data_IF_814784875630
#
_entry.id   IF_814784875630
#
_cell.length_a   1.000
_cell.length_b   1.000
_cell.length_c   1.000
_cell.angle_alpha   90.00
_cell.angle_beta   90.00
_cell.angle_gamma   90.00
#
_symmetry.space_group_name_H-M   'P 1'
#
loop_
_entity.id
_entity.type
_entity.pdbx_description
1 polymer ?
#
# COMPACT_ATOMS: atom_id res chain seq x y z
N UNK A 1 -17.23 -12.59 18.28
CA UNK A 1 -17.40 -11.14 18.38
C UNK A 1 -16.44 -10.42 19.81
N UNK A 2 -15.63 -10.55 19.49
CA UNK A 2 -14.39 -10.14 20.67
C UNK A 2 -14.21 -8.86 21.13
N UNK A 3 -14.64 -7.73 22.13
CA UNK A 3 -14.27 -7.13 22.67
C UNK A 3 -12.70 -6.03 21.87
N UNK A 4 -13.24 -5.78 20.71
CA UNK A 4 -12.00 -4.36 20.21
C UNK A 4 -13.19 -3.68 19.18
N UNK A 5 -13.32 -2.64 20.19
CA UNK A 5 -13.13 -1.37 19.84
C UNK A 5 -13.73 -0.81 20.85
N UNK A 6 -13.14 -0.40 22.51
CA UNK A 6 -13.39 0.28 23.48
C UNK A 6 -12.18 1.46 23.56
N UNK A 7 -10.76 1.64 22.57
CA UNK A 7 -10.58 2.38 22.59
C UNK A 7 -10.23 3.73 21.49
N UNK A 8 -10.48 4.22 22.44
CA UNK A 8 -10.32 5.87 22.56
C UNK A 8 -11.78 6.58 21.33
N UNK A 9 -12.21 5.65 20.42
CA UNK A 9 -13.46 6.09 19.80
C UNK A 9 -14.23 5.27 19.35
N UNK A 10 -15.91 5.35 20.04
CA UNK A 10 -17.11 4.59 19.53
C UNK A 10 -17.27 4.11 18.07
N UNK A 11 -17.36 2.91 17.30
CA UNK A 11 -17.69 2.76 16.25
C UNK A 11 -18.83 1.95 16.07
N UNK A 12 -19.41 2.17 15.29
CA UNK A 12 -20.44 1.82 14.83
C UNK A 12 -21.13 1.30 13.93
N UNK A 13 -20.74 0.04 13.52
CA UNK A 13 -20.90 -0.73 11.92
C UNK A 13 -22.25 -0.19 11.58
N UNK A 14 -22.31 -0.65 10.02
CA UNK A 14 -23.74 0.00 8.98
C UNK A 14 -23.82 -0.80 8.40
N UNK A 15 -24.99 -1.48 8.45
CA UNK A 15 -25.75 -2.74 7.33
C UNK A 15 -25.95 -1.85 6.43
N UNK A 16 -26.56 -0.49 6.00
CA UNK A 16 -26.95 0.08 5.37
C UNK A 16 -26.86 1.30 4.81
N UNK A 17 -26.01 1.79 3.68
CA UNK A 17 -25.58 3.39 3.04
C UNK A 17 -26.58 4.23 3.05
N UNK A 18 -27.82 3.96 3.44
CA UNK A 18 -29.23 5.36 3.71
C UNK A 18 -29.13 6.35 4.96
N UNK A 19 -29.51 7.41 4.35
CA UNK A 19 -29.84 8.36 5.40
C UNK A 19 -30.74 7.57 6.69
N UNK A 20 -31.42 6.67 5.77
CA UNK A 20 -32.86 6.65 6.87
C UNK A 20 -31.94 5.52 8.50
N UNK A 21 -30.83 5.04 7.96
CA UNK A 21 -30.25 4.57 8.78
C UNK A 21 -29.38 5.16 9.69
N UNK A 22 -28.56 6.09 9.40
CA UNK A 22 -28.50 6.72 10.69
C UNK A 22 -29.86 7.53 11.24
N UNK A 23 -30.77 8.27 10.89
CA UNK A 23 -31.80 8.60 11.80
C UNK A 23 -32.52 7.79 12.53
N UNK A 24 -32.77 6.64 12.37
CA UNK A 24 -33.04 5.15 13.11
C UNK A 24 -32.09 4.65 14.06
N UNK A 25 -30.68 5.04 14.10
CA UNK A 25 -29.88 4.18 15.25
C UNK A 25 -28.93 5.36 16.12
N UNK A 26 -29.45 6.46 15.42
CA UNK A 26 -28.44 7.33 15.90
C UNK A 26 -29.61 8.49 16.83
N UNK A 27 -31.12 7.92 16.53
CA UNK A 27 -32.46 8.70 17.13
C UNK A 27 -32.21 10.18 17.09
N UNK A 28 -32.53 10.23 15.30
CA UNK A 28 -31.59 11.85 14.84
C UNK A 28 -32.72 12.15 13.58
N UNK A 29 -33.29 13.24 13.48
CA UNK A 29 -34.32 13.30 12.15
C UNK A 29 -33.17 14.36 11.53
N UNK A 30 -33.58 14.43 9.90
CA UNK A 30 -33.08 15.29 9.02
C UNK A 30 -32.43 16.66 9.39
N UNK A 31 -32.76 17.09 10.71
CA UNK A 31 -32.43 18.49 10.96
C UNK A 31 -31.84 18.78 12.12
N UNK A 32 -31.20 17.63 12.63
CA UNK A 32 -29.98 17.20 13.58
C UNK A 32 -28.78 16.84 12.63
N UNK A 33 -28.70 16.69 11.52
CA UNK A 33 -27.52 16.47 10.32
C UNK A 33 -27.15 17.96 9.82
N UNK A 34 -25.89 17.97 9.99
CA UNK A 34 -24.88 18.88 9.29
C UNK A 34 -23.97 18.13 7.88
N UNK A 35 -24.21 18.27 6.31
CA UNK A 35 -23.79 17.93 5.51
C UNK A 35 -22.79 18.76 4.77
N UNK A 36 -21.66 17.96 5.19
CA UNK A 36 -20.69 18.26 3.96
C UNK A 36 -20.61 17.92 2.61
N UNK A 37 -21.82 18.33 1.68
CA UNK A 37 -21.32 18.26 0.45
C UNK A 37 -20.49 18.14 -0.03
N UNK A 38 -19.55 17.14 -0.86
CA UNK A 38 -18.20 17.60 -2.20
C UNK A 38 -18.84 17.22 -3.72
N UNK A 39 -18.42 18.55 -4.06
CA UNK A 39 -18.81 18.75 -5.02
C UNK A 39 -17.55 18.26 -5.70
N UNK A 40 -16.45 18.20 -5.40
CA UNK A 40 -14.80 17.99 -5.88
C UNK A 40 -14.44 17.35 -5.25
N UNK A 41 -13.64 16.01 -5.61
CA UNK A 41 -12.27 15.67 -4.73
C UNK A 41 -11.55 15.91 -3.59
N UNK A 42 -10.94 17.61 -3.67
CA UNK A 42 -10.42 17.83 -3.41
C UNK A 42 -10.92 19.09 -2.48
N UNK A 43 -12.19 19.15 -2.21
CA UNK A 43 -13.02 20.69 -1.91
C UNK A 43 -11.99 21.04 -0.43
N UNK A 44 -11.94 20.32 0.61
CA UNK A 44 -11.17 21.03 1.45
C UNK A 44 -10.55 19.64 1.87
N UNK A 45 -9.93 20.54 2.85
CA UNK A 45 -8.65 20.12 3.99
C UNK A 45 -9.42 20.35 5.26
N UNK A 46 -9.08 19.53 6.18
CA UNK A 46 -9.23 20.13 8.08
C UNK A 46 -8.16 19.72 8.35
N UNK A 47 -7.70 21.12 9.22
CA UNK A 47 -6.41 20.99 9.84
C UNK A 47 -6.71 21.14 11.28
N UNK A 48 -5.91 21.55 12.40
CA UNK A 48 -5.96 20.92 13.61
C UNK A 48 -5.25 22.34 14.45
N UNK A 49 -4.26 22.36 14.04
CA UNK A 49 -3.86 24.00 14.21
C UNK A 49 -4.10 25.13 13.21
N UNK A 50 -4.96 26.27 13.91
CA UNK A 50 -5.04 27.31 13.25
C UNK A 50 -4.48 28.14 13.08
N UNK A 51 -3.12 28.14 14.63
CA UNK A 51 -1.89 29.24 13.95
C UNK A 51 -1.11 28.97 13.03
N UNK A 52 -1.39 27.65 12.54
CA UNK A 52 -0.27 27.61 10.99
C UNK A 52 -1.07 27.32 9.77
N UNK A 53 -0.09 28.70 9.31
CA UNK A 53 -0.43 28.80 7.70
C UNK A 53 -0.23 27.92 6.57
N UNK A 54 -0.89 27.08 6.42
CA UNK A 54 0.03 25.56 5.43
C UNK A 54 -0.42 25.97 4.05
N UNK A 55 0.26 25.40 3.25
CA UNK A 55 -0.23 25.23 1.61
C UNK A 55 -1.22 24.64 1.88
N UNK A 56 -2.41 24.63 0.54
CA UNK A 56 -3.35 23.31 0.35
C UNK A 56 -3.12 22.62 -0.31
N UNK A 57 -1.59 21.97 -0.72
CA UNK A 57 -1.39 21.51 -1.64
C UNK A 57 -2.47 21.14 -2.95
N UNK A 58 -3.47 20.58 -3.01
CA UNK A 58 -4.52 20.29 -3.97
C UNK A 58 -5.96 20.36 -3.66
N UNK A 59 -6.17 20.53 -2.49
CA UNK A 59 -7.32 21.39 -1.92
C UNK A 59 -7.83 23.06 -2.18
N UNK A 60 -9.23 23.11 -1.97
CA UNK A 60 -9.47 24.64 -2.60
C UNK A 60 -9.43 25.80 -1.42
N UNK A 61 -9.71 24.78 -0.34
CA UNK A 61 -10.01 25.42 0.59
C UNK A 61 -9.58 24.75 2.25
N UNK A 62 -9.75 25.51 3.46
CA UNK A 62 -9.60 25.01 4.66
C UNK A 62 -10.53 24.95 5.38
N UNK A 63 -10.59 24.29 6.30
CA UNK A 63 -11.23 24.29 7.31
C UNK A 63 -11.01 23.61 8.77
N UNK A 64 -10.95 25.11 9.90
CA UNK A 64 -10.11 24.30 11.10
C UNK A 64 -11.12 23.49 11.72
N UNK A 65 -10.43 23.09 12.40
CA UNK A 65 -11.34 21.94 13.90
C UNK A 65 -11.88 22.75 14.73
N UNK A 66 -11.69 24.14 14.74
CA UNK A 66 -12.43 24.68 15.86
C UNK A 66 -13.54 25.54 15.11
N UNK A 67 -13.91 25.59 13.96
CA UNK A 67 -14.85 25.84 12.78
C UNK A 67 -15.74 24.45 12.87
N UNK A 68 -15.18 23.31 13.10
CA UNK A 68 -16.40 21.94 13.00
C UNK A 68 -17.05 21.71 14.47
N UNK A 69 -16.12 21.78 15.23
CA UNK A 69 -16.77 22.08 17.12
C UNK A 69 -18.05 23.25 16.94
N UNK A 70 -18.09 24.63 16.25
CA UNK A 70 -18.95 25.36 16.29
C UNK A 70 -20.24 25.04 16.07
N UNK A 71 -20.58 23.82 15.06
CA UNK A 71 -21.63 23.26 14.37
C UNK A 71 -22.40 22.68 15.92
N UNK A 72 -23.55 22.95 15.63
CA UNK A 72 -24.42 22.70 16.97
C UNK A 72 -25.05 21.64 16.44
N UNK A 73 -25.12 20.84 14.89
CA UNK A 73 -26.02 19.62 14.98
C UNK A 73 -25.31 18.49 15.58
N UNK A 74 -25.83 17.81 15.98
CA UNK A 74 -25.46 15.95 16.68
C UNK A 74 -24.44 15.09 15.77
N UNK A 75 -24.66 15.58 14.06
CA UNK A 75 -24.36 14.64 13.34
C UNK A 75 -23.88 15.43 11.99
N UNK A 76 -22.13 15.03 12.34
CA UNK A 76 -21.41 16.10 11.03
C UNK A 76 -21.30 14.86 10.47
N UNK A 77 -22.09 15.28 9.05
CA UNK A 77 -21.99 14.14 7.92
C UNK A 77 -21.03 14.79 7.00
N UNK A 78 -19.60 13.76 6.96
CA UNK A 78 -18.92 13.83 5.60
C UNK A 78 -19.23 13.06 4.43
N UNK A 79 -19.42 13.44 2.71
CA UNK A 79 -19.27 13.30 1.77
C UNK A 79 -18.43 11.68 1.34
N UNK A 80 -17.11 12.26 1.26
CA UNK A 80 -15.97 11.52 0.97
C UNK A 80 -14.87 11.86 1.63
N UNK A 81 -13.97 10.94 2.34
CA UNK A 81 -13.04 11.62 3.53
C UNK A 81 -11.70 11.09 3.07
N UNK A 82 -12.05 10.59 1.44
CA UNK A 82 -10.77 10.02 0.83
C UNK A 82 -10.21 11.42 0.65
N UNK A 83 -8.39 11.43 0.13
CA UNK A 83 -7.64 11.82 -0.04
C UNK A 83 -6.65 11.91 1.00
N UNK A 84 -5.20 11.78 0.23
CA UNK A 84 -3.89 11.99 1.43
C UNK A 84 -4.37 13.29 2.03
N UNK A 85 -3.99 13.55 3.30
CA UNK A 85 -4.05 15.14 3.80
C UNK A 85 -5.32 15.41 4.32
N UNK A 86 -6.39 14.88 3.55
CA UNK A 86 -7.56 15.42 3.79
C UNK A 86 -8.35 15.82 5.06
N UNK A 87 -7.47 15.01 6.30
CA UNK A 87 -7.17 15.41 7.46
C UNK A 87 -5.89 15.81 7.89
N UNK A 88 -5.36 16.54 7.99
CA UNK A 88 -4.15 16.71 9.14
C UNK A 88 -4.19 16.36 9.80
N UNK A 89 -2.99 15.98 10.99
CA UNK A 89 -3.03 15.82 12.29
C UNK A 89 -1.74 17.26 12.22
N UNK A 90 -1.65 17.97 12.85
CA UNK A 90 -0.19 18.77 13.11
C UNK A 90 -0.09 18.88 14.42
N UNK A 91 -0.70 18.83 15.27
CA UNK A 91 -0.43 18.62 16.77
C UNK A 91 0.03 17.37 17.28
N UNK A 92 1.55 16.91 18.39
CA UNK A 92 1.26 15.68 18.94
C UNK A 92 0.28 14.95 19.07
N UNK A 93 -0.43 15.84 19.63
CA UNK A 93 -1.51 14.80 20.13
C UNK A 93 -2.40 14.10 19.44
N UNK A 94 -2.76 15.01 18.45
CA UNK A 94 -3.69 14.57 17.42
C UNK A 94 -3.00 13.72 16.32
N UNK A 95 -1.34 13.82 16.22
CA UNK A 95 -0.58 12.73 15.62
C UNK A 95 -0.78 10.59 16.33
N UNK A 96 -1.14 11.46 17.62
CA UNK A 96 -0.73 10.15 18.35
C UNK A 96 -2.39 9.57 18.01
N UNK A 97 -3.70 9.94 17.83
CA UNK A 97 -4.68 9.90 18.24
C UNK A 97 -4.74 9.40 16.41
N UNK A 98 -4.34 9.78 15.73
CA UNK A 98 -4.60 9.24 14.26
C UNK A 98 -3.82 8.11 14.52
N UNK A 99 -2.31 8.01 14.87
CA UNK A 99 -1.54 6.82 15.14
C UNK A 99 -2.56 5.37 15.88
N UNK A 100 -3.15 5.75 16.75
CA UNK A 100 -4.15 4.63 17.41
C UNK A 100 -5.03 4.26 16.45
N UNK A 101 -5.85 5.16 15.67
CA UNK A 101 -6.60 4.93 14.76
C UNK A 101 -6.48 3.89 13.81
N UNK A 102 -5.56 4.28 13.09
CA UNK A 102 -4.51 3.87 12.14
C UNK A 102 -3.89 2.40 12.46
N UNK A 103 -3.44 2.58 13.57
CA UNK A 103 -3.10 0.97 14.36
C UNK A 103 -3.81 -0.06 14.48
N UNK A 104 -5.00 0.90 14.49
CA UNK A 104 -6.57 -0.10 14.28
C UNK A 104 -7.40 -0.76 12.93
N UNK A 105 -6.66 0.17 12.15
CA UNK A 105 -7.61 -0.25 11.06
C UNK A 105 -6.80 -0.96 9.94
N UNK A 106 -6.49 -2.48 10.55
CA UNK A 106 -5.93 -3.98 9.85
C UNK A 106 -6.82 -4.53 9.90
N UNK A 107 -7.04 -5.68 8.52
CA UNK A 107 -7.63 -6.60 8.17
C UNK A 107 -8.08 -7.63 9.78
N UNK A 108 -8.90 -7.85 9.90
CA UNK A 108 -8.94 -9.31 10.90
C UNK A 108 -10.37 -10.13 10.21
N UNK A 109 -10.30 -10.41 9.64
CA UNK A 109 -10.77 -11.59 9.35
C UNK A 109 -10.51 -13.26 9.31
N UNK A 110 -10.62 -13.87 9.98
CA UNK A 110 -10.21 -14.75 10.86
C UNK A 110 -9.43 -15.65 9.48
N UNK A 111 -10.42 -16.29 8.54
CA UNK A 111 -9.92 -16.88 7.21
C UNK A 111 -8.63 -16.30 6.69
N UNK A 112 -8.95 -14.84 6.37
CA UNK A 112 -7.42 -14.45 6.08
C UNK A 112 -6.29 -14.71 6.78
N UNK A 113 -6.47 -14.25 8.18
CA UNK A 113 -5.59 -13.96 8.77
C UNK A 113 -4.42 -15.27 9.01
N UNK A 114 -5.48 -16.45 9.09
CA UNK A 114 -4.95 -18.21 9.08
C UNK A 114 -4.39 -18.35 7.74
N UNK A 115 -4.82 -17.57 6.60
CA UNK A 115 -4.25 -18.10 5.25
C UNK A 115 -3.18 -17.51 5.55
N UNK A 116 -2.85 -16.11 5.38
CA UNK A 116 -1.81 -15.46 5.94
C UNK A 116 -0.59 -16.14 6.09
N UNK A 117 -1.18 -16.41 7.40
CA UNK A 117 0.00 -16.90 8.43
C UNK A 117 0.33 -18.21 7.88
N UNK A 118 -0.34 -19.37 7.16
CA UNK A 118 0.22 -20.12 6.32
C UNK A 118 1.41 -19.68 5.63
N UNK A 119 1.01 -19.02 4.39
CA UNK A 119 1.68 -18.60 3.71
C UNK A 119 2.71 -18.14 3.80
N UNK A 120 2.81 -17.12 5.12
CA UNK A 120 3.90 -16.60 5.73
C UNK A 120 5.12 -17.35 6.55
N UNK A 121 4.43 -18.51 7.13
CA UNK A 121 5.69 -19.09 7.49
C UNK A 121 5.81 -20.34 6.39
N UNK A 122 5.30 -20.50 4.78
CA UNK A 122 5.79 -21.40 4.04
C UNK A 122 7.04 -20.31 3.81
N UNK A 123 7.23 -18.98 3.36
CA UNK A 123 8.14 -18.07 3.48
C UNK A 123 9.40 -18.11 4.30
N UNK A 124 9.45 -18.07 5.43
CA UNK A 124 10.28 -18.19 6.19
C UNK A 124 9.88 -17.51 7.88
N UNK A 125 8.66 -17.02 7.74
CA UNK A 125 8.02 -16.17 8.63
C UNK A 125 8.35 -14.86 8.60
N UNK A 126 7.76 -14.14 9.41
CA UNK A 126 7.45 -12.51 9.65
C UNK A 126 9.20 -11.99 9.50
N UNK A 127 9.68 -11.42 8.86
CA UNK A 127 10.84 -10.82 8.92
C UNK A 127 11.90 -11.71 8.33
N UNK A 128 11.53 -12.79 7.12
CA UNK A 128 12.16 -13.20 6.33
C UNK A 128 12.62 -13.42 4.98
N UNK A 129 11.13 -12.33 4.44
CA UNK A 129 11.72 -11.67 3.32
C UNK A 129 11.25 -10.92 2.67
N UNK A 130 11.75 -10.15 1.68
CA UNK A 130 11.18 -9.07 1.19
C UNK A 130 9.80 -8.88 0.60
N UNK A 131 8.97 -7.98 1.17
CA UNK A 131 7.65 -7.94 0.64
C UNK A 131 7.46 -6.43 -0.20
N UNK A 132 7.16 -6.72 -1.62
CA UNK A 132 6.76 -5.92 -2.20
C UNK A 132 5.14 -6.23 -3.04
N UNK A 133 4.41 -4.58 -2.89
CA UNK A 133 3.68 -4.19 -4.04
C UNK A 133 3.50 -3.59 -5.20
N UNK A 134 3.68 -3.98 -6.77
CA UNK A 134 3.35 -3.45 -7.36
C UNK A 134 2.43 -3.48 -8.70
N UNK A 135 2.10 -2.42 -8.73
CA UNK A 135 1.09 -2.39 -9.68
C UNK A 135 1.69 -2.00 -10.94
N UNK A 136 0.79 -3.01 -12.10
CA UNK A 136 1.16 -2.66 -13.21
C UNK A 136 -0.13 -2.67 -14.25
N UNK A 137 -1.39 -3.08 -13.61
CA UNK A 137 -2.38 -3.13 -14.38
C UNK A 137 -3.40 -2.46 -14.80
N UNK A 138 -3.29 -0.97 -14.05
CA UNK A 138 -4.61 -0.15 -14.12
C UNK A 138 -3.79 1.22 -13.87
N UNK A 139 -4.77 2.21 -14.50
CA UNK A 139 -4.76 3.37 -14.84
C UNK A 139 -3.30 4.37 -15.08
N UNK A 140 -2.74 5.15 -14.32
CA UNK A 140 -1.86 6.02 -14.29
C UNK A 140 -0.56 5.35 -13.50
N UNK A 141 -0.59 3.79 -12.96
CA UNK A 141 0.17 2.82 -12.30
C UNK A 141 0.67 1.95 -13.81
N UNK A 142 -0.20 2.08 -14.55
CA UNK A 142 0.31 0.85 -15.96
C UNK A 142 1.20 2.31 -16.64
N UNK A 143 1.26 3.36 -17.01
CA UNK A 143 1.85 4.24 -18.04
C UNK A 143 3.38 4.18 -17.19
N UNK A 144 3.39 4.47 -15.85
CA UNK A 144 4.28 4.55 -15.06
C UNK A 144 5.28 3.33 -14.80
N UNK A 145 4.38 1.92 -14.87
CA UNK A 145 4.88 0.50 -14.57
C UNK A 145 6.77 0.44 -14.83
N UNK A 146 6.74 0.94 -16.17
CA UNK A 146 8.20 0.71 -16.72
C UNK A 146 9.11 1.20 -15.42
N UNK A 147 9.57 2.60 -15.11
CA UNK A 147 9.96 3.35 -14.58
C UNK A 147 9.85 2.94 -13.57
N UNK A 148 8.83 2.52 -12.34
CA UNK A 148 8.44 2.26 -10.66
C UNK A 148 9.56 0.63 -10.97
N UNK A 149 9.38 -0.19 -11.85
CA UNK A 149 9.91 -1.16 -11.29
C UNK A 149 11.31 -1.29 -11.42
N UNK A 150 11.88 -0.18 -12.65
CA UNK A 150 12.90 -0.14 -13.15
C UNK A 150 13.59 0.22 -11.25
N UNK A 151 12.89 1.56 -11.04
CA UNK A 151 13.42 1.81 -9.52
C UNK A 151 13.68 0.53 -8.49
N UNK A 152 12.54 0.63 -8.19
CA UNK A 152 12.29 -1.12 -7.57
C UNK A 152 13.34 -2.10 -8.02
N UNK A 153 13.88 -2.01 -8.68
CA UNK A 153 14.91 -3.50 -9.63
C UNK A 153 15.85 -2.94 -8.97
N UNK A 154 16.49 -1.83 -9.38
CA UNK A 154 17.70 -0.79 -9.01
C UNK A 154 18.03 -0.91 -7.33
N UNK A 155 17.14 -0.43 -6.58
CA UNK A 155 16.57 -0.34 -5.38
C UNK A 155 17.45 -2.29 -4.38
N UNK A 156 16.15 -3.45 -4.94
CA UNK A 156 17.12 -4.20 -4.79
C UNK A 156 18.20 -4.92 -4.60
N UNK A 157 18.90 -4.67 -6.17
CA UNK A 157 20.75 -4.64 -6.68
C UNK A 157 21.35 -4.14 -5.22
N UNK A 158 20.64 -2.86 -5.52
CA UNK A 158 22.17 -2.07 -4.27
C UNK A 158 21.48 -2.67 -3.12
N UNK A 159 20.59 -3.50 -2.44
CA UNK A 159 20.75 -3.62 -1.13
C UNK A 159 20.86 -5.62 -1.20
N UNK A 160 20.91 -6.02 -1.83
CA UNK A 160 20.44 -7.35 -1.72
C UNK A 160 21.27 -7.99 -2.85
N UNK A 161 22.14 -7.67 -3.35
CA UNK A 161 23.18 -8.19 -4.27
C UNK A 161 24.64 -7.67 -4.23
N UNK A 162 25.89 -8.04 -5.06
CA UNK A 162 26.79 -7.95 -5.30
C UNK A 162 27.20 -7.49 -6.60
N UNK A 163 26.07 -7.32 -7.43
CA UNK A 163 26.10 -7.20 -8.99
C UNK A 163 26.95 -6.20 -9.64
N UNK A 164 27.77 -5.89 -10.22
CA UNK A 164 28.93 -5.17 -10.78
C UNK A 164 27.89 -4.38 -11.61
N UNK A 165 28.51 -3.22 -12.02
CA UNK A 165 27.21 -2.26 -13.06
C UNK A 165 27.61 -2.77 -14.33
N UNK A 166 28.01 -3.60 -14.81
CA UNK A 166 28.30 -4.58 -15.77
C UNK A 166 26.88 -5.45 -16.04
N UNK A 167 26.97 -6.27 -14.61
CA UNK A 167 26.42 -7.31 -14.71
C UNK A 167 24.61 -7.05 -14.21
N UNK A 168 24.33 -5.49 -13.73
CA UNK A 168 23.31 -4.92 -13.97
C UNK A 168 22.73 -4.96 -15.23
N UNK A 169 23.70 -4.21 -16.41
CA UNK A 169 23.39 -4.12 -17.58
C UNK A 169 23.01 -5.12 -18.43
N UNK A 170 23.54 -6.63 -18.16
CA UNK A 170 22.75 -7.55 -18.69
C UNK A 170 21.66 -8.19 -18.18
N UNK A 171 21.63 -7.97 -16.84
CA UNK A 171 19.99 -8.03 -16.42
C UNK A 171 18.98 -7.21 -16.54
N UNK A 172 19.77 -6.07 -17.11
CA UNK A 172 18.31 -5.19 -17.07
C UNK A 172 18.80 -4.62 -18.93
N UNK A 173 18.81 -5.25 -19.98
CA UNK A 173 19.07 -4.45 -21.05
C UNK A 173 18.12 -3.64 -21.86
N UNK A 174 16.93 -3.10 -20.88
CA UNK A 174 15.94 -2.23 -21.15
C UNK A 174 15.76 -1.18 -20.60
N UNK A 175 16.59 -0.60 -19.57
CA UNK A 175 16.61 0.18 -19.06
C UNK A 175 16.38 1.14 -19.80
N UNK A 176 17.15 1.43 -20.66
CA UNK A 176 16.88 3.48 -21.20
C UNK A 176 15.15 3.53 -21.73
N UNK A 177 15.14 1.92 -22.23
CA UNK A 177 13.27 1.79 -22.60
C UNK A 177 12.46 1.99 -21.76
N UNK A 178 12.53 1.29 -20.40
CA UNK A 178 11.49 1.55 -19.87
C UNK A 178 11.71 2.88 -18.56
N UNK A 179 12.80 3.25 -18.85
CA UNK A 179 12.57 4.98 -18.61
C UNK A 179 12.06 6.41 -19.71
N UNK A 180 11.92 5.71 -20.59
CA UNK A 180 10.76 6.52 -21.17
C UNK A 180 9.49 6.67 -21.09
N UNK A 181 8.64 8.00 -20.66
CA UNK A 181 7.30 7.71 -20.40
C UNK A 181 6.20 7.32 -21.93
N UNK A 182 5.56 6.44 -21.46
CA UNK A 182 4.49 5.40 -22.25
C UNK A 182 3.81 7.01 -22.73
N UNK A 183 3.51 7.14 -24.32
CA UNK A 183 3.00 8.26 -24.91
C UNK A 183 1.74 7.62 -25.18
N UNK A 184 1.17 6.52 -24.82
CA UNK A 184 0.02 5.73 -25.36
C UNK A 184 -1.42 6.50 -24.73
N UNK A 185 -1.26 7.32 -23.54
CA UNK A 185 -2.11 7.63 -23.12
C UNK A 185 -2.29 9.23 -23.02
N UNK A 186 -3.08 9.86 -23.62
CA UNK A 186 -3.04 11.63 -23.22
C UNK A 186 -4.25 11.62 -22.36
N UNK A 187 -3.81 10.70 -20.82
CA UNK A 187 -5.08 11.71 -19.44
C UNK A 187 -4.29 12.98 -18.75
N UNK A 188 -4.97 13.94 -19.44
CA UNK A 188 -4.10 14.94 -18.12
C UNK A 188 -5.07 14.93 -16.53
N UNK A 189 -3.78 13.89 -16.28
CA UNK A 189 -3.91 14.30 -14.64
C UNK A 189 -3.31 15.64 -14.35
N UNK A 190 -4.20 16.61 -14.08
CA UNK A 190 -4.47 17.20 -13.69
C UNK A 190 -3.77 17.55 -11.68
N UNK A 191 -3.62 16.09 -11.24
CA UNK A 191 -3.01 16.24 -10.07
C UNK A 191 -2.23 15.38 -9.42
N UNK A 192 -1.17 15.30 -10.50
CA UNK A 192 0.41 14.95 -9.78
C UNK A 192 1.28 15.72 -10.71
N UNK A 193 2.42 15.87 -9.85
CA UNK A 193 3.37 16.32 -10.35
C UNK A 193 3.78 15.83 -11.37
N UNK A 194 4.52 16.86 -12.71
CA UNK A 194 4.95 16.41 -14.41
C UNK A 194 6.27 16.35 -13.50
N UNK A 195 6.78 14.77 -13.49
CA UNK A 195 8.36 14.78 -13.33
C UNK A 195 8.63 15.14 -14.93
N UNK A 196 9.61 16.41 -14.23
CA UNK A 196 10.44 17.02 -16.22
C UNK A 196 11.59 16.10 -16.56
N UNK A 197 12.23 14.63 -15.87
CA UNK A 197 12.94 14.28 -16.12
C UNK A 197 13.26 12.66 -15.89
N UNK A 198 12.66 11.67 -16.70
CA UNK A 198 12.69 10.13 -15.89
C UNK A 198 13.75 9.48 -16.44
N UNK A 199 14.83 10.46 -17.35
CA UNK A 199 15.89 9.85 -17.44
C UNK A 199 16.70 9.57 -16.16
N UNK A 200 17.62 8.73 -16.35
CA UNK A 200 18.37 8.21 -14.94
C UNK A 200 19.82 6.85 -15.28
N UNK A 201 20.71 7.27 -15.38
CA UNK A 201 21.64 6.32 -15.96
C UNK A 201 21.59 4.90 -14.61
N UNK A 202 21.92 3.79 -14.84
CA UNK A 202 22.44 2.87 -14.01
C UNK A 202 23.65 2.77 -12.95
N UNK A 203 23.25 2.82 -11.79
CA UNK A 203 24.16 3.49 -10.48
C UNK A 203 23.85 2.28 -10.08
N UNK A 204 25.52 1.72 -9.33
CA UNK A 204 25.06 0.59 -8.75
C UNK A 204 26.10 1.07 -7.03
N UNK A 205 25.24 0.95 -5.99
CA UNK A 205 25.86 1.70 -5.01
C UNK A 205 25.38 0.50 -3.89
N UNK A 206 26.54 -0.05 -3.08
CA UNK A 206 26.44 -0.87 -2.71
C UNK A 206 26.68 -1.02 -1.03
N UNK A 207 25.76 0.28 -1.03
CA UNK A 207 26.44 0.81 1.04
C UNK A 207 25.94 -0.01 1.80
N UNK A 208 25.75 -0.99 1.63
CA UNK A 208 25.82 -2.42 3.25
C UNK A 208 26.26 -3.77 2.21
N UNK A 209 27.07 -4.12 3.22
CA UNK A 209 27.35 -5.76 3.13
C UNK A 209 26.27 -6.73 3.15
N UNK A 210 26.30 -7.51 1.89
CA UNK A 210 25.31 -8.56 1.95
C UNK A 210 25.97 -9.59 2.90
N UNK A 211 24.46 -9.90 4.05
CA UNK A 211 24.60 -10.81 4.77
C UNK A 211 23.72 -12.14 4.19
N UNK A 212 24.31 -12.84 3.77
CA UNK A 212 23.99 -14.06 3.33
C UNK A 212 23.76 -15.21 4.34
N UNK A 213 22.35 -14.90 4.36
CA UNK A 213 21.89 -16.30 5.54
C UNK A 213 20.90 -17.48 4.69
N UNK A 214 21.19 -18.58 5.61
CA UNK A 214 20.26 -19.20 4.17
C UNK A 214 19.13 -19.05 4.94
N UNK A 215 18.43 -18.96 3.63
CA UNK A 215 16.78 -18.52 3.51
C UNK A 215 15.74 -19.87 4.25
N UNK A 216 15.29 -19.26 5.15
CA UNK A 216 14.12 -20.05 5.86
C UNK A 216 12.55 -20.37 5.77
N UNK A 217 12.87 -20.26 4.10
CA UNK A 217 11.71 -20.52 3.09
C UNK A 217 11.83 -22.16 3.17
N UNK A 218 10.51 -22.56 3.64
CA UNK A 218 10.01 -24.30 3.09
C UNK A 218 9.89 -24.23 1.97
N UNK A 219 10.03 -23.19 0.91
CA UNK A 219 9.11 -23.16 -0.41
C UNK A 219 10.37 -23.70 -1.74
N UNK A 220 10.21 -24.01 -2.48
CA UNK A 220 10.89 -24.43 -3.74
C UNK A 220 11.41 -23.44 -4.35
N UNK A 221 12.09 -22.57 -4.60
CA UNK A 221 13.23 -21.45 -5.64
C UNK A 221 12.86 -21.96 -6.73
N UNK A 222 13.12 -21.33 -7.64
CA UNK A 222 13.41 -21.40 -9.09
C UNK A 222 14.86 -21.76 -9.09
N UNK A 223 15.03 -22.48 -10.28
CA UNK A 223 16.15 -22.66 -10.52
C UNK A 223 17.11 -21.53 -11.29
N UNK A 224 18.47 -21.02 -10.96
CA UNK A 224 18.85 -19.67 -11.33
C UNK A 224 19.43 -20.01 -12.91
N UNK A 225 19.51 -18.60 -13.32
CA UNK A 225 19.92 -18.82 -14.31
C UNK A 225 21.50 -19.30 -14.87
N UNK A 226 22.32 -18.80 -13.65
CA UNK A 226 23.66 -18.87 -14.09
C UNK A 226 24.23 -19.04 -12.66
N UNK A 227 25.70 -18.84 -12.34
CA UNK A 227 26.11 -19.12 -10.76
C UNK A 227 26.23 -18.15 -10.39
N UNK A 228 26.08 -16.86 -11.00
CA UNK A 228 25.88 -15.38 -10.35
C UNK A 228 24.56 -15.02 -9.36
N UNK A 229 23.85 -15.63 -10.53
CA UNK A 229 22.17 -15.50 -9.76
C UNK A 229 21.72 -16.25 -8.74
N UNK A 230 22.72 -17.41 -8.66
CA UNK A 230 22.78 -18.46 -8.04
C UNK A 230 23.25 -18.19 -6.98
N UNK A 231 23.71 -17.22 -6.49
CA UNK A 231 24.36 -16.34 -4.85
C UNK A 231 22.92 -15.44 -3.86
N UNK A 232 21.92 -15.22 -5.02
CA UNK A 232 20.48 -14.39 -4.48
C UNK A 232 19.59 -15.30 -4.36
N UNK A 233 19.68 -16.72 -4.20
CA UNK A 233 19.36 -17.48 -3.78
C UNK A 233 18.72 -17.28 -2.62
N UNK A 234 19.17 -16.72 -1.75
CA UNK A 234 19.10 -16.47 -0.17
C UNK A 234 18.06 -14.89 0.28
N UNK A 235 17.88 -14.57 -0.81
CA UNK A 235 16.99 -13.43 -0.71
C UNK A 235 15.49 -13.63 -1.33
N UNK A 236 14.56 -13.91 -0.35
CA UNK A 236 13.42 -14.27 -0.51
C UNK A 236 12.67 -12.95 -1.22
N UNK A 237 11.77 -13.30 -1.90
CA UNK A 237 10.58 -12.19 -2.59
C UNK A 237 9.57 -12.64 -2.73
N UNK A 238 8.59 -12.41 -2.15
CA UNK A 238 7.25 -12.38 -2.17
C UNK A 238 6.28 -10.79 -3.01
N UNK A 239 5.82 -10.94 -4.03
CA UNK A 239 5.43 -10.05 -5.04
C UNK A 239 3.91 -9.95 -4.81
N UNK A 240 3.33 -8.99 -3.99
CA UNK A 240 1.83 -8.88 -4.26
C UNK A 240 1.61 -7.71 -5.73
N UNK A 241 1.12 -8.40 -6.50
CA UNK A 241 0.71 -7.70 -8.03
C UNK A 241 -0.46 -7.42 -8.16
N UNK A 242 -1.12 -6.70 -9.56
CA UNK A 242 -2.34 -6.46 -10.21
C UNK A 242 -1.79 -7.48 -11.54
N UNK A 243 -1.02 -7.76 -11.76
CA UNK A 243 -0.51 -8.74 -13.42
C UNK A 243 -1.01 -9.82 -13.15
N UNK A 244 -2.06 -10.05 -13.84
CA UNK A 244 -2.48 -11.65 -14.54
C UNK A 244 -1.52 -12.60 -14.86
N UNK A 245 -0.34 -12.23 -15.23
CA UNK A 245 0.93 -13.60 -15.13
C UNK A 245 1.66 -13.09 -14.91
N UNK A 246 2.34 -12.50 -13.57
CA UNK A 246 3.48 -11.59 -13.24
C UNK A 246 4.80 -12.54 -13.53
N UNK A 247 5.00 -13.96 -13.54
CA UNK A 247 6.05 -14.47 -14.13
C UNK A 247 6.77 -14.21 -15.68
N UNK A 248 5.52 -13.81 -16.20
CA UNK A 248 5.84 -14.06 -17.73
C UNK A 248 5.31 -12.27 -18.14
N UNK A 249 5.35 -11.50 -17.09
CA UNK A 249 5.33 -10.18 -17.15
C UNK A 249 6.26 -9.15 -18.17
N UNK A 250 6.65 -8.96 -19.09
CA UNK A 250 7.91 -8.32 -19.49
C UNK A 250 8.67 -7.60 -18.39
N UNK A 251 8.11 -6.54 -17.95
CA UNK A 251 8.70 -5.42 -17.12
C UNK A 251 9.25 -6.62 -15.44
N UNK A 252 8.63 -7.42 -14.74
CA UNK A 252 8.89 -8.69 -13.88
C UNK A 252 9.56 -9.26 -13.82
N UNK A 253 10.11 -9.23 -15.32
CA UNK A 253 10.78 -10.54 -15.56
C UNK A 253 12.09 -10.20 -14.74
N UNK A 254 13.16 -9.18 -15.09
CA UNK A 254 14.01 -8.94 -14.38
C UNK A 254 14.18 -9.40 -12.78
N UNK A 255 13.01 -9.04 -12.06
CA UNK A 255 13.06 -9.77 -10.81
C UNK A 255 13.34 -10.85 -10.74
N UNK A 256 12.81 -11.50 -11.30
CA UNK A 256 12.40 -13.10 -11.16
C UNK A 256 13.60 -14.28 -11.67
N UNK A 257 14.50 -13.23 -12.82
CA UNK A 257 15.64 -13.79 -13.60
C UNK A 257 16.75 -13.32 -12.17
N UNK A 258 16.76 -12.51 -11.47
CA UNK A 258 17.81 -12.09 -10.89
C UNK A 258 17.87 -12.85 -9.35
N UNK A 259 16.55 -12.88 -8.86
CA UNK A 259 15.89 -13.67 -7.49
C UNK A 259 14.88 -14.86 -7.67
N UNK A 260 15.81 -15.68 -7.83
CA UNK A 260 15.29 -17.13 -8.04
C UNK A 260 14.47 -17.35 -6.92
N UNK A 261 14.67 -17.34 -6.15
CA UNK A 261 13.42 -17.72 -4.52
C UNK A 261 12.45 -16.02 -4.80
N UNK A 262 12.08 -15.91 -5.84
CA UNK A 262 10.75 -15.00 -6.17
C UNK A 262 9.20 -16.12 -5.82
N UNK A 263 8.23 -15.20 -5.04
CA UNK A 263 7.32 -16.26 -5.11
C UNK A 263 6.07 -14.89 -4.92
N UNK A 264 5.15 -15.26 -5.81
CA UNK A 264 3.69 -14.47 -6.02
C UNK A 264 2.64 -15.11 -5.42
N UNK A 265 1.10 -14.65 -5.58
CA UNK A 265 -0.08 -15.02 -5.07
C UNK A 265 -0.34 -16.98 -5.51
N UNK A 266 0.02 -17.17 -6.91
CA UNK A 266 -0.31 -18.05 -7.71
C UNK A 266 0.09 -19.26 -7.49
N UNK A 267 1.75 -19.26 -6.72
CA UNK A 267 2.17 -20.13 -5.90
C UNK A 267 1.88 -20.93 -4.64
N UNK A 268 0.73 -20.27 -4.39
CA UNK A 268 0.13 -20.54 -2.94
C UNK A 268 -1.40 -21.01 -3.38
N UNK A 269 -1.61 -21.19 -4.32
CA UNK A 269 -3.24 -21.94 -5.06
C UNK A 269 -3.85 -23.17 -4.20
N UNK A 270 -3.16 -23.71 -3.18
CA UNK A 270 -3.88 -24.57 -2.07
C UNK A 270 -4.38 -23.58 -0.85
N UNK A 271 -3.83 -22.56 -0.73
CA UNK A 271 -4.09 -21.76 0.28
C UNK A 271 -5.04 -20.87 -0.13
N UNK A 272 -5.13 -20.32 -0.98
CA UNK A 272 -6.10 -19.54 -1.83
C UNK A 272 -7.47 -20.40 -2.15
N UNK A 273 -7.23 -21.26 -2.44
CA UNK A 273 -8.70 -21.44 -1.74
C UNK A 273 -9.19 -21.81 -1.01
N UNK A 274 -9.17 -21.58 0.06
CA UNK A 274 -9.80 -21.08 1.18
C UNK A 274 -10.87 -20.04 1.23
N UNK A 275 -9.89 -18.80 0.50
CA UNK A 275 -10.90 -17.38 0.47
C UNK A 275 -11.66 -17.58 -0.49
N UNK A 276 -11.70 -18.35 -1.60
CA UNK A 276 -12.25 -19.01 -2.74
C UNK A 276 -13.84 -19.74 -2.08
N UNK A 277 -13.89 -20.04 -1.31
CA UNK A 277 -14.77 -20.44 -0.67
C UNK A 277 -15.68 -19.38 -0.20
N UNK A 278 -15.31 -18.28 0.71
CA UNK A 278 -15.59 -17.10 1.26
C UNK A 278 -17.14 -16.47 0.10
N UNK A 279 -18.35 -16.80 0.72
CA UNK A 279 -19.49 -15.93 -0.03
C UNK A 279 -20.38 -15.32 1.36
N UNK A 280 -20.51 -13.79 0.81
CA UNK A 280 -22.12 -13.66 1.77
C UNK A 280 -23.96 -14.58 1.14
N UNK A 281 -23.64 -15.21 2.44
CA UNK A 281 -24.80 -16.52 1.91
C UNK A 281 -25.82 -16.32 2.08
N UNK A 282 -26.74 -14.94 2.39
CA UNK A 282 -27.90 -14.33 1.92
C UNK A 282 -27.68 -13.68 0.48
N UNK A 283 -26.76 -13.07 0.07
CA UNK A 283 -27.01 -13.13 -1.13
C UNK A 283 -26.25 -13.81 -2.56
N UNK A 284 -25.91 -14.72 -1.92
CA UNK A 284 -24.97 -16.23 -2.97
C UNK A 284 -23.58 -15.14 -3.81
N UNK A 285 -23.14 -14.02 -3.00
CA UNK A 285 -22.38 -13.23 -3.22
C UNK A 285 -20.78 -14.11 -3.34
N UNK A 286 -20.16 -14.39 -3.57
CA UNK A 286 -18.50 -14.84 -3.47
C UNK A 286 -17.60 -13.33 -2.99
N UNK A 287 -16.47 -13.69 -2.03
CA UNK A 287 -16.27 -12.30 -1.60
C UNK A 287 -14.55 -12.85 -1.86
N UNK A 288 -14.35 -13.62 -3.25
CA UNK A 288 -12.68 -13.50 -3.20
C UNK A 288 -12.17 -12.32 -4.06
N UNK A 289 -13.24 -11.78 -5.29
CA UNK A 289 -12.51 -10.77 -5.71
C UNK A 289 -12.38 -9.51 -5.11
N UNK A 290 -13.01 -9.61 -3.75
CA UNK A 290 -12.87 -8.37 -2.76
C UNK A 290 -11.69 -8.47 -1.70
N UNK A 291 -11.80 -10.56 -1.47
CA UNK A 291 -10.68 -10.60 -0.46
C UNK A 291 -9.54 -11.01 -0.70
N UNK A 292 -8.95 -11.28 -2.09
CA UNK A 292 -8.01 -11.76 -2.58
C UNK A 292 -6.67 -10.46 -2.46
N UNK A 293 -6.97 -9.12 -2.88
CA UNK A 293 -6.45 -7.89 -2.85
C UNK A 293 -5.79 -8.14 -1.43
N UNK A 294 -6.34 -8.10 -0.29
CA UNK A 294 -5.98 -8.22 0.99
C UNK A 294 -5.18 -9.04 1.66
N UNK A 295 -5.31 -9.70 1.03
CA UNK A 295 -4.90 -11.71 1.43
C UNK A 295 -3.30 -11.31 0.71
N UNK A 296 -3.51 -10.55 -0.61
CA UNK A 296 -2.07 -9.93 -1.20
C UNK A 296 -1.28 -9.02 -0.79
N UNK A 297 -2.00 -8.07 -0.03
CA UNK A 297 -1.26 -7.18 0.83
C UNK A 297 -1.08 -7.33 2.27
N UNK A 298 -1.82 -8.46 2.97
CA UNK A 298 -1.63 -9.02 4.15
C UNK A 298 -0.26 -9.55 4.13
N UNK A 299 0.17 -10.60 2.85
CA UNK A 299 1.54 -11.49 3.10
C UNK A 299 2.72 -10.50 2.75
N UNK A 300 2.20 -9.47 1.86
CA UNK A 300 3.85 -8.92 1.47
C UNK A 300 4.10 -7.40 2.51
N UNK A 301 3.11 -7.23 3.38
CA UNK A 301 3.28 -6.69 4.68
C UNK A 301 4.09 -7.19 5.90
N UNK A 302 3.96 -8.63 6.14
CA UNK A 302 5.05 -9.47 6.85
C UNK A 302 6.61 -9.82 6.37
N UNK A 303 7.12 -8.93 5.12
CA UNK A 303 8.53 -8.72 4.86
C UNK A 303 9.21 -7.85 5.89
N UNK A 304 10.44 -8.18 6.27
CA UNK A 304 11.14 -7.12 6.47
C UNK A 304 11.93 -5.78 6.42
N UNK A 305 11.83 -5.77 4.82
CA UNK A 305 11.84 -4.41 4.17
C UNK A 305 10.19 -4.82 3.11
N UNK A 306 10.10 -3.60 2.70
CA UNK A 306 8.95 -3.67 1.72
C UNK A 306 9.04 -2.50 0.75
N UNK A 307 9.08 -2.96 -0.58
CA UNK A 307 9.17 -1.79 -1.71
C UNK A 307 7.70 -1.39 -2.21
N UNK A 308 6.96 -0.60 -2.22
CA UNK A 308 5.43 -0.25 -2.85
C UNK A 308 5.56 0.61 -3.73
N UNK A 309 4.14 0.63 -5.04
CA UNK A 309 4.58 1.59 -6.11
C UNK A 309 4.31 2.81 -5.48
N UNK A 310 4.93 3.89 -6.07
CA UNK A 310 4.93 5.26 -5.58
C UNK A 310 3.52 6.01 -6.14
N UNK A 311 2.68 6.68 -4.95
CA UNK A 311 1.55 7.15 -4.76
C UNK A 311 0.30 6.57 -4.99
N UNK A 312 0.31 5.15 -4.94
CA UNK A 312 -0.80 4.27 -4.75
C UNK A 312 -1.57 4.56 -3.57
N UNK A 313 -2.42 4.63 -3.30
CA UNK A 313 -3.04 4.95 -2.21
C UNK A 313 -3.04 3.41 -1.27
N UNK A 314 -3.49 2.42 -1.73
CA UNK A 314 -3.04 1.06 -1.68
C UNK A 314 -1.06 0.51 -1.15
N UNK A 315 -0.45 0.69 -1.35
CA UNK A 315 0.38 0.33 -1.19
C UNK A 315 1.02 1.52 -0.56
N UNK A 316 0.77 2.76 -0.09
CA UNK A 316 0.51 3.33 1.13
C UNK A 316 0.46 3.08 2.55
N UNK A 317 -1.13 2.43 2.16
CA UNK A 317 -1.82 1.60 3.63
C UNK A 317 -0.82 0.36 3.63
N UNK A 318 -0.77 -0.37 2.75
CA UNK A 318 0.28 -1.56 3.34
C UNK A 318 1.66 -1.29 4.31
N UNK A 319 2.85 0.01 3.49
CA UNK A 319 3.92 0.09 4.18
C UNK A 319 3.38 0.67 5.33
N UNK A 320 2.91 1.69 5.25
CA UNK A 320 2.64 3.13 6.57
C UNK A 320 1.90 1.72 7.19
N UNK A 321 1.14 1.06 7.52
CA UNK A 321 0.35 0.36 8.08
C UNK A 321 0.57 -0.81 8.56
N UNK A 322 0.05 -1.50 7.05
CA UNK A 322 0.23 -3.04 7.12
C UNK A 322 1.48 -3.92 8.12
N UNK A 323 2.48 -2.82 7.25
CA UNK A 323 3.91 -3.61 7.64
C UNK A 323 4.76 -2.95 8.77
N UNK A 324 4.38 -2.13 9.28
CA UNK A 324 4.88 -1.49 10.81
C UNK A 324 3.72 -2.64 11.81
N UNK A 325 2.61 -2.48 11.50
CA UNK A 325 1.80 -3.85 12.82
C UNK A 325 2.10 -4.96 12.56
N UNK A 326 2.46 -5.47 11.54
CA UNK A 326 3.11 -7.24 11.35
C UNK A 326 4.22 -7.42 11.74
N UNK A 327 5.52 -6.08 11.47
CA UNK A 327 6.74 -6.40 11.88
C UNK A 327 7.23 -6.07 13.35
N UNK A 328 6.10 -5.39 13.82
CA UNK A 328 6.53 -4.74 15.14
C UNK A 328 6.93 -3.50 15.36
N UNK A 329 7.05 -2.94 13.96
CA UNK A 329 6.97 -1.16 14.32
C UNK A 329 5.98 -0.16 14.58
N UNK A 330 6.41 0.60 14.71
CA UNK A 330 5.29 2.01 15.13
C UNK A 330 4.82 2.37 13.78
N UNK A 331 3.67 2.61 14.02
CA UNK A 331 2.68 3.07 12.27
C UNK A 331 3.18 4.35 11.94
N UNK A 332 3.92 4.05 10.90
CA UNK A 332 3.48 5.83 10.33
C UNK A 332 2.66 6.67 9.90
N UNK A 333 2.52 7.86 10.56
CA UNK A 333 1.28 8.83 10.64
C UNK A 333 2.00 9.93 9.70
N UNK A 334 1.44 10.52 8.51
CA UNK A 334 1.86 11.35 7.86
C UNK A 334 1.37 12.70 8.24
N UNK A 335 1.81 12.89 9.49
CA UNK A 335 1.77 14.08 10.03
C UNK A 335 2.36 15.79 8.79
N UNK A 336 2.67 16.61 9.65
CA UNK A 336 3.26 18.11 9.17
C UNK A 336 4.58 18.05 8.48
N UNK A 337 5.41 17.10 8.95
CA UNK A 337 6.99 17.69 8.06
C UNK A 337 6.67 16.75 7.28
N UNK A 338 6.08 15.71 6.68
CA UNK A 338 6.12 14.86 5.53
C UNK A 338 5.31 15.71 4.92
N UNK A 339 3.98 16.15 4.91
CA UNK A 339 3.45 17.00 4.39
C UNK A 339 4.31 18.08 3.83
N UNK A 340 4.97 18.94 4.60
CA UNK A 340 6.12 19.81 3.89
C UNK A 340 7.15 19.28 2.86
N UNK A 341 7.20 18.06 3.12
CA UNK A 341 8.39 17.60 2.18
C UNK A 341 7.72 17.28 1.15
N UNK A 342 6.66 17.00 0.64
CA UNK A 342 5.55 16.34 -0.24
C UNK A 342 4.84 17.66 -1.12
N UNK A 343 5.12 19.30 -0.91
CA UNK A 343 5.18 19.93 -1.84
C UNK A 343 6.76 20.13 -2.63
#
# INVERSE_FOLDING_TARGET
>A
MSEIQQRTVPLLFRDSLSYQWIYTHLDVTAKDVYFFKDLMPYEYQISDDPTTDLPLDRFNYRIDLDTLKDIEHRVLHFGSMFGSYRVLAETPEHQQILRDIRSSMIFRHPVLSHVTEKIVKKLGGTNQFVGMHIRVGDGIFKLRASIHIDDIFHSLVDQFTDLTLEQVTQYDPQHDQDRLESTDYEVVLRSMPVEVNHTKPIEVHHDTPIILTKPKTTMHCQDPLDDVTARFRHTVLYIATDAPNPRHHPLLQKLFRVFPCSFVLSDFDKEVKEIQKLQVVEENVRLDSYLIPMLDAMIAAHGHTFFSTPHSTFSHYIERQLHPIYTGKEVQVIGLEEYLNSQ
#
